data_IF_498380867398
#
_entry.id   IF_498380867398
#
_cell.length_a   1.000
_cell.length_b   1.000
_cell.length_c   1.000
_cell.angle_alpha   90.00
_cell.angle_beta   90.00
_cell.angle_gamma   90.00
#
_symmetry.space_group_name_H-M   'P 1'
#
loop_
_entity.id
_entity.type
_entity.pdbx_description
1 polymer ?
#
# COMPACT_ATOMS: atom_id res chain seq x y z
N UNK A 1 5.82 -0.31 -25.74
CA UNK A 1 7.36 -0.43 -26.14
C UNK A 1 7.74 -1.54 -24.80
N UNK A 2 8.55 -2.90 -25.51
CA UNK A 2 8.75 -3.80 -24.69
C UNK A 2 10.01 -3.27 -24.21
N UNK A 3 10.44 -3.13 -23.58
CA UNK A 3 12.16 -3.20 -22.55
C UNK A 3 12.10 -4.75 -22.60
N UNK A 4 13.45 -4.91 -23.64
CA UNK A 4 14.05 -5.97 -23.34
C UNK A 4 15.56 -5.87 -22.16
N UNK A 5 15.70 -6.71 -21.24
CA UNK A 5 16.51 -6.69 -20.52
C UNK A 5 17.81 -7.43 -20.96
N UNK A 6 19.03 -6.79 -21.34
CA UNK A 6 20.23 -8.11 -22.03
C UNK A 6 21.08 -7.40 -21.29
N UNK A 7 21.77 -8.94 -20.22
CA UNK A 7 22.58 -9.05 -19.73
C UNK A 7 23.83 -9.73 -20.76
N UNK A 8 25.23 -9.29 -20.51
CA UNK A 8 26.53 -9.99 -20.88
C UNK A 8 26.95 -10.00 -19.94
N UNK A 9 27.29 -11.33 -19.90
CA UNK A 9 28.26 -12.31 -19.12
C UNK A 9 29.11 -12.94 -19.56
N UNK A 10 30.56 -12.74 -19.09
CA UNK A 10 31.97 -12.90 -19.39
C UNK A 10 32.28 -14.40 -18.38
N UNK A 11 32.58 -15.85 -19.48
CA UNK A 11 33.02 -16.88 -18.36
C UNK A 11 33.91 -17.26 -19.59
N UNK A 12 34.98 -17.76 -18.95
CA UNK A 12 36.51 -18.61 -19.82
C UNK A 12 36.95 -17.35 -21.20
N UNK A 13 36.52 -16.40 -20.71
CA UNK A 13 36.80 -15.32 -22.14
C UNK A 13 35.97 -15.28 -23.27
N UNK A 14 35.01 -16.11 -22.77
CA UNK A 14 33.83 -15.87 -23.94
C UNK A 14 32.72 -14.61 -23.25
N UNK A 15 32.06 -13.99 -23.91
CA UNK A 15 30.98 -13.22 -24.00
C UNK A 15 29.90 -13.62 -24.49
N UNK A 16 28.71 -13.99 -23.33
CA UNK A 16 27.54 -14.11 -23.72
C UNK A 16 26.65 -13.70 -23.54
N UNK A 17 25.74 -13.31 -24.28
CA UNK A 17 24.33 -12.18 -24.49
C UNK A 17 23.35 -13.03 -24.17
N UNK A 18 22.96 -12.95 -22.80
CA UNK A 18 21.18 -13.43 -22.49
C UNK A 18 20.46 -12.60 -22.45
N UNK A 19 19.50 -12.44 -23.08
CA UNK A 19 18.11 -11.74 -23.77
C UNK A 19 16.54 -12.41 -22.71
N UNK A 20 16.45 -11.86 -21.72
CA UNK A 20 15.22 -11.98 -21.16
C UNK A 20 14.24 -11.15 -21.48
N UNK A 21 13.40 -12.07 -22.30
CA UNK A 21 11.72 -11.26 -22.66
C UNK A 21 10.63 -11.54 -21.56
N UNK A 22 10.45 -10.36 -21.12
CA UNK A 22 9.23 -10.19 -20.03
C UNK A 22 7.71 -10.70 -20.75
N UNK A 23 7.25 -12.03 -20.23
CA UNK A 23 6.01 -12.75 -20.53
C UNK A 23 4.72 -11.53 -20.92
N UNK A 24 4.01 -11.21 -22.54
CA UNK A 24 2.99 -10.41 -22.01
C UNK A 24 1.77 -12.10 -21.79
N UNK A 25 0.78 -11.48 -20.76
CA UNK A 25 -0.33 -12.36 -20.31
C UNK A 25 -1.74 -12.78 -21.38
N UNK A 26 -1.93 -13.51 -21.57
CA UNK A 26 -3.21 -13.65 -22.03
C UNK A 26 -3.72 -15.34 -21.84
N UNK A 27 -4.92 -15.26 -21.32
CA UNK A 27 -5.34 -15.98 -20.28
C UNK A 27 -5.15 -17.95 -20.53
N UNK A 28 -5.14 -18.19 -19.77
CA UNK A 28 -5.49 -19.92 -19.59
C UNK A 28 -4.96 -21.20 -19.71
N UNK A 29 -5.06 -21.95 -19.67
CA UNK A 29 -3.99 -23.18 -19.40
C UNK A 29 -2.18 -23.96 -19.62
N UNK A 30 -2.11 -23.85 -18.44
CA UNK A 30 -1.59 -25.30 -17.95
C UNK A 30 -0.59 -26.29 -18.48
N UNK A 31 0.57 -26.36 -18.52
CA UNK A 31 1.66 -27.11 -18.22
C UNK A 31 2.50 -27.55 -19.86
N UNK A 32 3.74 -27.56 -19.42
CA UNK A 32 4.88 -28.02 -19.82
C UNK A 32 6.65 -27.81 -20.03
N UNK A 33 7.21 -28.08 -19.37
CA UNK A 33 8.91 -27.52 -19.58
C UNK A 33 9.64 -28.06 -20.98
N UNK A 34 9.98 -27.11 -21.35
CA UNK A 34 11.34 -27.81 -22.81
C UNK A 34 11.78 -26.39 -22.76
N UNK A 35 13.46 -26.48 -22.66
CA UNK A 35 14.68 -25.94 -22.62
C UNK A 35 14.43 -25.56 -24.16
N UNK A 36 14.59 -24.74 -25.05
CA UNK A 36 15.55 -24.56 -26.20
C UNK A 36 16.39 -22.98 -26.02
N UNK A 37 17.74 -23.85 -25.70
CA UNK A 37 18.39 -22.69 -25.95
C UNK A 37 18.63 -22.60 -27.64
N UNK A 38 18.58 -21.33 -28.63
CA UNK A 38 19.36 -20.99 -29.49
C UNK A 38 20.56 -20.25 -29.28
N UNK A 39 21.32 -21.56 -30.21
CA UNK A 39 22.91 -20.86 -30.82
C UNK A 39 23.24 -20.25 -31.96
N UNK A 40 23.50 -19.23 -32.15
CA UNK A 40 23.63 -18.61 -33.29
C UNK A 40 25.22 -18.15 -33.71
N UNK A 41 25.79 -19.07 -34.47
CA UNK A 41 27.15 -19.50 -34.77
C UNK A 41 27.22 -18.03 -36.08
N UNK A 42 28.25 -17.32 -35.39
CA UNK A 42 28.28 -16.63 -36.68
C UNK A 42 29.10 -16.98 -37.72
N UNK A 43 28.50 -17.41 -38.49
CA UNK A 43 30.19 -17.68 -39.90
C UNK A 43 29.90 -16.21 -41.27
N UNK A 44 30.94 -15.72 -41.82
CA UNK A 44 31.09 -15.12 -42.56
C UNK A 44 29.94 -15.13 -43.74
N UNK A 45 29.64 -13.97 -44.24
CA UNK A 45 29.89 -13.31 -45.59
C UNK A 45 28.61 -12.24 -45.98
N UNK A 46 29.07 -11.62 -46.68
CA UNK A 46 28.43 -10.53 -47.75
C UNK A 46 28.16 -8.92 -46.96
N UNK A 47 29.04 -8.36 -47.16
CA UNK A 47 28.60 -6.81 -47.10
C UNK A 47 27.67 -6.25 -48.02
N UNK A 48 27.11 -4.90 -47.63
CA UNK A 48 26.08 -3.70 -48.08
C UNK A 48 26.84 -3.05 -47.58
N UNK A 49 27.15 -1.72 -48.80
CA UNK A 49 27.52 -0.66 -47.14
C UNK A 49 26.80 0.33 -47.75
N UNK A 50 26.06 0.71 -46.33
CA UNK A 50 25.89 1.84 -46.02
C UNK A 50 27.06 3.01 -45.28
N UNK A 51 27.63 3.71 -46.44
CA UNK A 51 28.44 4.49 -45.73
C UNK A 51 27.61 5.84 -45.24
N UNK A 52 27.23 5.93 -43.80
CA UNK A 52 26.94 7.11 -43.64
C UNK A 52 28.10 7.89 -42.72
N UNK A 53 29.18 8.55 -43.37
CA UNK A 53 30.09 9.10 -42.97
C UNK A 53 29.55 10.20 -41.95
N UNK A 54 29.58 9.85 -40.32
CA UNK A 54 30.34 10.99 -39.32
C UNK A 54 31.55 11.28 -39.22
N UNK A 55 32.01 12.27 -39.73
CA UNK A 55 33.35 12.91 -38.72
C UNK A 55 32.18 13.89 -37.29
N UNK A 56 33.35 13.20 -36.69
CA UNK A 56 32.86 13.33 -35.09
C UNK A 56 34.32 13.44 -34.20
N UNK A 57 35.11 13.55 -33.86
CA UNK A 57 36.16 13.65 -33.32
C UNK A 57 36.06 13.58 -31.91
N UNK A 58 35.57 13.00 -31.25
CA UNK A 58 35.37 12.36 -29.48
C UNK A 58 33.94 12.02 -29.40
N UNK A 59 33.94 11.14 -28.23
CA UNK A 59 32.74 10.20 -28.53
C UNK A 59 31.48 10.97 -27.16
N UNK A 60 31.74 12.07 -26.87
CA UNK A 60 30.86 12.46 -25.44
C UNK A 60 30.37 13.82 -25.89
N UNK A 61 30.82 14.57 -27.05
CA UNK A 61 30.26 15.66 -27.40
C UNK A 61 28.83 15.79 -27.89
N UNK A 62 28.13 16.15 -27.28
CA UNK A 62 26.47 16.18 -27.89
C UNK A 62 26.35 17.18 -28.68
N UNK A 63 25.56 16.76 -30.00
CA UNK A 63 25.44 17.46 -30.92
C UNK A 63 25.01 19.05 -30.70
N UNK A 64 25.84 20.10 -30.45
CA UNK A 64 24.75 21.34 -30.84
C UNK A 64 24.49 21.87 -32.04
N UNK A 65 23.19 21.83 -32.06
CA UNK A 65 22.32 22.32 -33.57
C UNK A 65 22.95 23.78 -33.98
N UNK A 66 23.06 23.77 -35.53
CA UNK A 66 23.77 25.51 -35.65
C UNK A 66 22.38 26.27 -35.21
N UNK A 67 23.17 27.24 -34.85
CA UNK A 67 23.01 28.98 -34.42
C UNK A 67 22.24 29.31 -35.90
N UNK A 68 20.94 29.22 -36.23
CA UNK A 68 20.33 29.96 -36.87
C UNK A 68 18.91 30.70 -36.13
N UNK A 69 19.04 32.46 -35.53
CA UNK A 69 18.30 33.13 -35.47
C UNK A 69 17.58 33.08 -34.11
N UNK A 70 18.61 33.42 -32.69
CA UNK A 70 17.63 33.81 -31.94
C UNK A 70 16.35 35.21 -32.58
N UNK A 71 15.53 34.34 -32.95
CA UNK A 71 13.96 35.11 -32.63
C UNK A 71 13.55 34.65 -31.25
N UNK A 72 13.04 35.71 -30.33
CA UNK A 72 12.04 35.69 -29.40
C UNK A 72 10.83 34.48 -29.83
N UNK A 73 11.30 32.99 -29.54
CA UNK A 73 10.03 32.55 -29.92
C UNK A 73 9.56 32.42 -28.32
N UNK A 74 8.49 33.63 -28.23
CA UNK A 74 7.15 33.36 -27.26
C UNK A 74 7.09 31.65 -27.25
N UNK A 75 7.04 31.18 -26.25
CA UNK A 75 6.47 29.67 -25.84
C UNK A 75 4.95 29.76 -25.75
N UNK A 76 4.27 29.72 -26.92
CA UNK A 76 3.33 29.48 -27.34
C UNK A 76 2.44 28.38 -26.48
N UNK A 77 1.83 28.62 -25.18
CA UNK A 77 1.24 28.31 -24.50
C UNK A 77 0.35 27.39 -24.98
N UNK A 78 0.40 25.64 -25.44
CA UNK A 78 -0.68 25.24 -26.22
C UNK A 78 -1.99 25.02 -25.55
N UNK A 79 -2.80 25.48 -26.44
CA UNK A 79 -4.13 25.90 -25.65
C UNK A 79 -4.73 24.62 -25.68
N UNK A 80 -4.19 23.13 -25.83
CA UNK A 80 -4.88 21.76 -25.13
C UNK A 80 -4.24 21.92 -24.11
N UNK A 81 -3.05 22.06 -23.54
CA UNK A 81 -2.70 22.16 -22.42
C UNK A 81 -3.79 23.00 -21.11
N UNK A 82 -3.76 24.24 -21.58
CA UNK A 82 -4.84 25.29 -21.00
C UNK A 82 -6.11 24.62 -20.56
N UNK A 83 -6.71 23.66 -21.85
CA UNK A 83 -7.74 23.49 -21.40
C UNK A 83 -8.11 22.55 -20.94
N UNK A 84 -7.00 21.39 -21.04
CA UNK A 84 -6.98 20.46 -20.06
C UNK A 84 -6.46 20.51 -18.39
N UNK A 85 -5.63 21.99 -18.93
CA UNK A 85 -5.35 22.31 -16.91
C UNK A 85 -6.85 23.11 -16.42
N UNK A 86 -7.17 23.67 -17.14
CA UNK A 86 -8.72 23.94 -16.71
C UNK A 86 -9.74 23.28 -16.25
N UNK A 87 -9.96 21.97 -17.18
CA UNK A 87 -10.95 21.18 -16.95
C UNK A 87 -10.51 20.48 -15.40
N UNK A 88 -9.08 20.35 -15.41
CA UNK A 88 -8.37 19.41 -13.63
C UNK A 88 -8.92 20.83 -12.41
N UNK A 89 -8.90 22.10 -13.20
CA UNK A 89 -9.39 23.00 -12.11
C UNK A 89 -10.53 23.49 -11.56
N UNK A 90 -11.52 23.27 -12.70
CA UNK A 90 -12.91 23.26 -12.64
C UNK A 90 -13.99 22.08 -12.18
N UNK A 91 -12.70 20.84 -12.01
CA UNK A 91 -13.30 19.81 -10.94
C UNK A 91 -13.03 20.11 -9.23
N UNK A 92 -13.65 19.25 -8.53
CA UNK A 92 -13.11 19.08 -7.08
C UNK A 92 -11.76 19.53 -7.02
N UNK A 93 -11.07 20.14 -6.24
CA UNK A 93 -9.68 20.61 -5.83
C UNK A 93 -9.03 19.33 -4.78
N UNK A 94 -8.57 18.29 -5.34
CA UNK A 94 -8.59 17.57 -4.36
C UNK A 94 -6.51 17.75 -4.14
N UNK A 95 -6.15 17.74 -2.96
CA UNK A 95 -4.72 17.80 -2.59
C UNK A 95 -4.48 16.89 -1.09
N UNK A 96 -2.96 16.59 -1.71
CA UNK A 96 -2.72 15.46 -0.50
C UNK A 96 -1.24 15.83 -0.53
N UNK A 97 -0.76 16.42 0.63
CA UNK A 97 0.02 16.89 1.09
C UNK A 97 1.15 15.59 2.05
N UNK A 98 1.98 15.88 1.72
CA UNK A 98 3.20 14.84 2.45
C UNK A 98 4.25 15.37 3.32
N UNK A 99 4.34 15.24 4.62
CA UNK A 99 3.59 13.98 5.13
C UNK A 99 2.45 14.87 5.43
N UNK A 100 0.92 13.69 6.00
CA UNK A 100 -0.12 14.69 5.91
C UNK A 100 0.01 14.83 7.64
N UNK A 101 -0.95 16.44 8.05
CA UNK A 101 -1.32 16.26 9.62
C UNK A 101 -3.08 15.02 9.44
N UNK A 102 -2.67 13.85 10.44
CA UNK A 102 -3.69 13.22 10.48
C UNK A 102 -4.49 13.79 11.76
N UNK A 103 -4.12 14.03 12.79
CA UNK A 103 -4.62 14.29 13.86
C UNK A 103 -6.06 14.56 13.60
N UNK A 104 -6.79 14.26 14.62
CA UNK A 104 -8.33 13.83 15.04
C UNK A 104 -8.77 12.79 14.89
N UNK A 105 -9.91 12.53 14.49
CA UNK A 105 -10.93 11.40 14.78
C UNK A 105 -11.78 10.88 12.96
N UNK A 106 -11.51 9.99 12.88
CA UNK A 106 -11.69 9.16 11.79
C UNK A 106 -12.56 8.10 11.68
N UNK A 107 -13.50 7.94 10.89
CA UNK A 107 -14.36 6.73 10.92
C UNK A 107 -14.82 6.01 10.13
N UNK A 108 -15.62 4.90 10.05
CA UNK A 108 -16.00 4.51 8.60
C UNK A 108 -16.60 4.83 8.32
N UNK A 109 -17.40 5.16 7.01
CA UNK A 109 -18.78 5.87 6.55
C UNK A 109 -19.73 4.85 7.01
N UNK A 110 -19.58 3.25 6.63
CA UNK A 110 -20.33 2.06 6.75
C UNK A 110 -19.75 0.69 7.04
N UNK A 111 -20.29 0.02 7.06
CA UNK A 111 -19.91 -1.49 6.96
C UNK A 111 -18.61 -2.07 5.89
N UNK A 112 -17.31 -2.28 6.52
CA UNK A 112 -16.37 -2.23 5.78
C UNK A 112 -16.28 -4.14 5.41
N UNK A 113 -16.04 -4.43 3.85
CA UNK A 113 -15.88 -5.49 3.72
C UNK A 113 -14.60 -5.64 3.16
N UNK A 114 -13.86 -6.58 4.20
CA UNK A 114 -12.23 -7.17 4.20
C UNK A 114 -12.05 -8.67 3.06
N UNK A 115 -10.96 -8.21 2.85
CA UNK A 115 -10.62 -9.96 1.98
C UNK A 115 -10.73 -10.80 3.11
N UNK A 116 -11.26 -11.80 3.22
CA UNK A 116 -10.76 -12.75 4.18
C UNK A 116 -12.19 -13.13 5.24
N UNK A 117 -13.52 -13.34 4.37
CA UNK A 117 -14.68 -12.73 4.91
C UNK A 117 -14.86 -12.05 6.38
N UNK A 118 -14.20 -11.20 6.27
CA UNK A 118 -14.11 -9.60 7.67
C UNK A 118 -15.41 -8.85 6.82
N UNK A 119 -16.07 -8.74 8.46
CA UNK A 119 -17.00 -7.23 8.29
C UNK A 119 -16.74 -6.37 9.84
N UNK A 120 -16.57 -4.97 9.35
CA UNK A 120 -15.68 -4.18 10.26
C UNK A 120 -16.44 -3.20 10.22
N UNK A 121 -16.36 -2.04 10.92
CA UNK A 121 -16.67 -0.64 11.10
C UNK A 121 -14.97 -0.20 12.40
N UNK A 122 -14.32 0.73 11.50
CA UNK A 122 -13.33 1.31 12.45
C UNK A 122 -13.85 2.99 12.64
N UNK A 123 -12.93 3.15 13.78
CA UNK A 123 -12.73 4.40 14.75
C UNK A 123 -10.93 4.93 15.41
N UNK A 124 -10.74 6.05 14.74
CA UNK A 124 -8.94 5.94 14.80
C UNK A 124 -8.79 7.47 15.52
N UNK A 125 -8.38 7.12 16.57
CA UNK A 125 -8.28 9.33 17.22
C UNK A 125 -6.78 8.73 16.67
N UNK A 126 -6.12 10.18 15.69
CA UNK A 126 -4.48 10.16 16.45
C UNK A 126 -4.20 11.64 17.15
N UNK A 127 -3.45 11.88 17.89
CA UNK A 127 -2.87 12.28 18.85
C UNK A 127 -2.17 13.53 18.48
N UNK A 128 -2.00 14.35 18.72
CA UNK A 128 -0.79 15.88 18.53
C UNK A 128 0.36 15.02 19.32
N UNK A 129 0.51 14.02 20.29
CA UNK A 129 1.72 13.27 20.62
C UNK A 129 2.01 12.51 20.32
N UNK A 130 1.57 12.11 19.15
CA UNK A 130 1.69 10.93 18.01
C UNK A 130 1.52 9.68 18.96
N UNK A 131 0.63 9.76 20.04
CA UNK A 131 -0.85 9.08 20.50
C UNK A 131 -1.38 8.10 19.24
N UNK A 132 -1.82 7.24 19.37
CA UNK A 132 -2.95 6.66 18.18
C UNK A 132 -3.76 6.03 19.93
N UNK A 133 -5.04 5.81 19.33
CA UNK A 133 -6.23 5.26 20.09
C UNK A 133 -7.00 4.28 18.61
N UNK A 134 -6.83 3.34 18.26
CA UNK A 134 -7.77 2.81 17.42
C UNK A 134 -9.01 1.50 17.99
N UNK A 135 -9.88 1.49 17.38
CA UNK A 135 -11.37 1.01 17.71
C UNK A 135 -11.33 -0.25 16.72
N UNK A 136 -11.41 -0.89 16.36
CA UNK A 136 -12.24 -1.96 15.47
C UNK A 136 -13.11 -2.59 16.05
N UNK A 137 -14.32 -2.79 15.21
CA UNK A 137 -15.61 -3.29 16.19
C UNK A 137 -15.91 -4.53 14.85
N UNK A 138 -15.92 -6.19 15.03
CA UNK A 138 -16.11 -7.06 13.97
C UNK A 138 -17.56 -7.52 14.02
N UNK A 139 -17.73 -7.73 13.24
CA UNK A 139 -19.11 -8.42 12.77
C UNK A 139 -19.44 -9.22 12.28
N UNK A 140 -20.38 -10.39 12.22
CA UNK A 140 -20.62 -11.86 11.66
C UNK A 140 -21.50 -11.48 10.06
N UNK A 141 -22.17 -10.31 9.90
CA UNK A 141 -22.80 -10.05 8.77
C UNK A 141 -22.38 -8.83 7.96
N UNK A 142 -22.44 -8.63 6.68
CA UNK A 142 -22.01 -8.03 5.95
C UNK A 142 -22.68 -6.27 5.41
N UNK A 143 -23.69 -6.32 7.16
CA UNK A 143 -24.32 -5.13 6.92
C UNK A 143 -24.06 -4.62 8.67
N UNK A 144 -22.71 -5.35 8.96
CA UNK A 144 -22.70 -5.14 10.66
C UNK A 144 -24.09 -4.90 11.60
N UNK A 145 -25.05 -5.58 11.42
CA UNK A 145 -26.01 -5.56 12.37
C UNK A 145 -25.46 -6.34 13.50
N UNK A 146 -24.90 -7.88 13.91
CA UNK A 146 -24.13 -8.73 14.54
C UNK A 146 -23.01 -8.09 15.31
N UNK A 147 -22.89 -7.66 16.24
CA UNK A 147 -21.45 -7.35 16.81
C UNK A 147 -21.15 -8.89 16.97
N UNK A 148 -19.62 -9.20 16.69
CA UNK A 148 -18.75 -10.67 16.83
C UNK A 148 -17.88 -10.46 18.36
N UNK A 149 -16.93 -9.05 18.06
CA UNK A 149 -15.45 -8.28 19.05
C UNK A 149 -15.41 -7.07 18.75
N UNK A 150 -14.49 -6.56 20.12
CA UNK A 150 -14.42 -5.60 19.21
C UNK A 150 -12.23 -5.65 19.90
N UNK A 151 -11.76 -4.36 19.02
CA UNK A 151 -10.43 -4.37 19.40
C UNK A 151 -10.24 -2.98 19.84
N UNK A 152 -9.64 -2.69 21.27
CA UNK A 152 -8.99 -1.87 21.60
C UNK A 152 -7.79 -1.32 21.42
N UNK A 153 -7.44 -0.57 20.33
CA UNK A 153 -5.60 -0.44 20.20
C UNK A 153 -5.05 0.78 20.65
N UNK A 154 -3.89 0.38 21.13
CA UNK A 154 -3.27 1.59 21.53
C UNK A 154 -1.67 1.78 21.31
N UNK A 155 -1.21 3.10 20.83
CA UNK A 155 0.31 3.05 20.29
C UNK A 155 0.58 4.13 19.78
N UNK A 156 1.77 4.55 19.41
CA UNK A 156 2.70 4.96 18.64
C UNK A 156 2.31 5.05 17.16
N UNK A 157 2.58 6.09 16.93
CA UNK A 157 2.84 6.26 15.25
C UNK A 157 3.60 7.36 14.73
N UNK A 158 4.77 7.02 14.37
CA UNK A 158 5.52 7.81 12.97
C UNK A 158 5.46 7.68 11.59
N UNK A 159 5.07 8.95 11.17
CA UNK A 159 4.84 9.22 9.99
C UNK A 159 5.95 9.72 9.14
N UNK A 160 7.14 9.19 7.99
CA UNK A 160 8.12 8.76 7.33
C UNK A 160 7.78 9.89 6.31
N UNK A 161 8.98 9.22 5.08
CA UNK A 161 8.53 9.43 3.72
C UNK A 161 7.27 9.68 3.15
N UNK A 162 7.50 10.41 1.90
CA UNK A 162 6.39 9.44 0.75
C UNK A 162 7.29 8.10 0.57
N UNK A 163 6.15 7.39 0.25
CA UNK A 163 6.13 5.60 -1.21
C UNK A 163 6.30 6.35 -1.74
N UNK A 164 7.32 5.38 -2.05
CA UNK A 164 8.38 4.86 -3.52
C UNK A 164 7.24 4.36 -4.43
N UNK A 165 6.63 3.22 -3.92
CA UNK A 165 5.53 2.04 -4.18
C UNK A 165 4.30 3.10 -4.66
N UNK A 166 3.70 3.10 -3.65
CA UNK A 166 2.39 3.32 -3.50
C UNK A 166 2.40 5.34 -3.62
N UNK A 167 1.82 5.60 -4.81
CA UNK A 167 1.64 7.06 -5.41
C UNK A 167 0.86 8.01 -4.28
N UNK A 168 1.25 8.67 -3.73
CA UNK A 168 -0.06 10.26 -2.75
C UNK A 168 0.34 9.29 -1.39
N UNK A 169 0.84 8.12 -0.98
CA UNK A 169 1.24 7.47 0.35
C UNK A 169 2.48 8.31 1.24
N UNK A 170 2.25 8.40 2.38
CA UNK A 170 3.49 8.69 3.51
C UNK A 170 3.36 7.34 4.25
N UNK A 171 4.80 6.96 4.02
CA UNK A 171 5.18 5.54 4.91
C UNK A 171 5.62 5.74 6.42
N UNK A 172 5.00 5.16 7.45
CA UNK A 172 4.92 5.29 8.92
C UNK A 172 5.36 3.90 9.40
N UNK A 173 5.87 4.27 10.46
CA UNK A 173 5.96 3.30 11.84
C UNK A 173 4.90 3.48 13.13
N UNK A 174 4.52 2.07 13.69
CA UNK A 174 3.66 2.53 14.30
C UNK A 174 4.46 1.33 15.39
N UNK A 175 4.23 1.34 16.36
CA UNK A 175 4.65 0.62 17.82
C UNK A 175 3.21 0.45 19.00
N UNK A 176 2.53 -0.58 19.37
CA UNK A 176 1.58 -1.10 19.76
C UNK A 176 2.18 -0.78 21.30
N UNK A 177 1.46 -0.35 22.08
CA UNK A 177 1.68 -0.01 23.87
C UNK A 177 0.81 -1.64 24.24
N UNK A 178 -0.88 -1.26 23.83
CA UNK A 178 -1.55 -1.88 24.51
C UNK A 178 -2.63 -2.55 23.44
N UNK A 179 -2.94 -3.59 23.59
CA UNK A 179 -4.63 -4.39 22.55
C UNK A 179 -5.44 -5.03 23.47
N UNK A 180 -6.01 -4.32 23.97
CA UNK A 180 -7.53 -5.37 24.13
C UNK A 180 -8.51 -5.77 23.67
N UNK A 181 -9.20 -6.80 23.94
CA UNK A 181 -10.43 -7.21 23.28
C UNK A 181 -11.45 -7.44 23.76
N UNK A 182 -13.24 -7.41 23.39
CA UNK A 182 -14.50 -7.59 23.79
C UNK A 182 -15.09 -8.20 23.31
N UNK A 183 -15.68 -8.84 23.84
CA UNK A 183 -16.85 -10.10 23.29
C UNK A 183 -17.82 -9.28 23.37
N UNK A 184 -18.89 -9.56 22.23
CA UNK A 184 -20.43 -9.43 22.28
C UNK A 184 -20.87 -10.68 22.18
N UNK A 185 -20.55 -11.56 21.46
CA UNK A 185 -21.63 -13.20 21.48
C UNK A 185 -20.65 -13.76 22.03
N UNK A 186 -21.24 -14.96 22.83
CA UNK A 186 -20.43 -16.27 23.55
C UNK A 186 -19.88 -16.69 22.55
N UNK A 187 -20.56 -17.45 21.39
CA UNK A 187 -19.87 -18.10 20.41
C UNK A 187 -18.24 -17.78 20.05
N UNK A 188 -18.38 -16.52 19.96
CA UNK A 188 -16.72 -15.36 19.25
C UNK A 188 -16.11 -15.79 20.64
N UNK A 189 -16.60 -15.60 21.84
CA UNK A 189 -15.16 -15.37 22.80
C UNK A 189 -14.69 -16.78 23.45
N UNK A 190 -15.49 -18.12 22.90
CA UNK A 190 -15.59 -19.78 22.70
C UNK A 190 -13.96 -19.95 21.77
N UNK A 191 -14.53 -19.46 20.72
CA UNK A 191 -13.91 -19.82 19.51
C UNK A 191 -12.33 -19.10 19.65
N UNK A 192 -12.16 -18.00 20.23
CA UNK A 192 -11.11 -17.03 20.43
C UNK A 192 -10.38 -17.66 21.58
N UNK A 193 -11.11 -18.12 22.47
CA UNK A 193 -10.45 -18.69 23.83
C UNK A 193 -9.91 -19.80 23.30
N UNK A 194 -10.38 -21.12 22.66
CA UNK A 194 -9.98 -21.94 22.68
C UNK A 194 -8.41 -21.95 21.34
N UNK A 195 -8.77 -20.85 20.71
CA UNK A 195 -7.38 -20.34 19.53
C UNK A 195 -6.29 -19.88 20.47
N UNK A 196 -6.53 -19.17 21.39
CA UNK A 196 -5.70 -18.92 23.12
C UNK A 196 -5.06 -19.65 23.82
N UNK A 197 -5.92 -20.86 23.80
CA UNK A 197 -5.57 -21.60 24.45
C UNK A 197 -4.28 -22.53 23.44
N UNK A 198 -4.14 -22.92 22.33
CA UNK A 198 -3.46 -23.72 21.84
C UNK A 198 -1.75 -22.63 21.38
N UNK A 199 -2.22 -21.11 21.43
CA UNK A 199 -1.20 -20.39 21.12
C UNK A 199 -0.74 -19.59 21.85
N UNK A 200 -1.60 -19.26 23.00
CA UNK A 200 -0.96 -18.31 24.16
C UNK A 200 -1.62 -18.99 25.01
N UNK A 201 -0.99 -20.56 25.93
CA UNK A 201 -1.22 -21.25 27.19
C UNK A 201 -1.03 -20.65 28.53
N UNK A 202 -0.23 -19.56 28.66
CA UNK A 202 -0.27 -18.86 29.66
C UNK A 202 -1.13 -17.88 30.02
N UNK A 203 -1.72 -17.20 29.38
CA UNK A 203 -3.21 -16.17 28.95
C UNK A 203 -4.31 -16.77 29.94
N UNK A 204 -4.28 -17.94 30.22
CA UNK A 204 -5.55 -18.23 30.30
C UNK A 204 -5.71 -19.03 31.74
N UNK A 205 -4.42 -19.38 32.12
CA UNK A 205 -3.87 -19.69 33.97
C UNK A 205 -4.09 -18.83 34.93
N UNK A 206 -5.02 -18.01 34.37
CA UNK A 206 -5.38 -17.17 35.81
C UNK A 206 -6.90 -17.33 36.42
N UNK A 207 -6.98 -18.22 36.07
CA UNK A 207 -8.84 -18.16 37.05
C UNK A 207 -9.59 -17.99 36.79
N UNK A 208 -9.65 -16.89 35.87
CA UNK A 208 -11.26 -15.77 35.44
C UNK A 208 -11.86 -16.76 34.34
N UNK A 209 -13.13 -16.60 34.86
CA UNK A 209 -14.27 -17.05 34.25
C UNK A 209 -14.35 -15.58 33.31
N UNK A 210 -14.34 -15.71 31.86
CA UNK A 210 -14.65 -14.91 30.48
C UNK A 210 -15.85 -14.71 31.02
N UNK A 211 -16.82 -13.60 30.32
CA UNK A 211 -18.17 -12.97 29.74
C UNK A 211 -17.89 -11.96 29.05
N UNK A 212 -18.82 -12.00 27.92
CA UNK A 212 -18.78 -10.45 27.24
C UNK A 212 -19.16 -9.36 27.98
N UNK A 213 -18.68 -8.10 27.20
CA UNK A 213 -18.71 -6.71 28.15
C UNK A 213 -17.59 -6.41 28.85
N UNK A 214 -16.44 -7.81 28.93
CA UNK A 214 -15.28 -7.03 29.45
C UNK A 214 -14.20 -7.41 28.33
N UNK A 215 -13.06 -5.93 29.01
CA UNK A 215 -12.16 -6.02 28.50
C UNK A 215 -11.01 -7.11 28.64
N UNK A 216 -10.29 -7.87 28.10
CA UNK A 216 -9.25 -8.52 27.80
C UNK A 216 -8.05 -8.61 27.31
N UNK A 217 -7.12 -8.11 27.98
CA UNK A 217 -5.50 -7.54 27.84
C UNK A 217 -4.70 -8.51 26.31
N UNK A 218 -4.69 -8.80 25.38
CA UNK A 218 -3.54 -9.20 24.54
C UNK A 218 -2.19 -8.93 24.67
N UNK A 219 -2.39 -8.20 24.36
CA UNK A 219 -0.70 -7.32 24.30
C UNK A 219 -0.84 -5.76 25.38
N UNK A 220 0.66 -5.62 26.01
CA UNK A 220 0.97 -5.19 27.02
C UNK A 220 2.70 -4.57 27.36
N UNK A 221 2.81 -3.88 26.25
CA UNK A 221 4.41 -3.40 26.26
C UNK A 221 5.06 -3.50 27.59
N UNK A 222 4.10 -2.58 28.42
CA UNK A 222 4.49 -2.81 30.03
C UNK A 222 4.60 -4.21 31.18
N UNK A 223 4.27 -4.75 30.78
CA UNK A 223 3.81 -6.36 31.45
C UNK A 223 4.86 -6.91 30.49
N UNK A 224 5.29 -7.25 28.69
CA UNK A 224 6.30 -7.62 28.21
C UNK A 224 5.31 -8.65 27.71
N UNK A 225 4.26 -8.65 27.71
CA UNK A 225 2.98 -9.27 27.34
C UNK A 225 2.48 -9.38 26.03
N UNK A 226 2.62 -10.50 25.19
CA UNK A 226 1.91 -10.57 23.77
C UNK A 226 0.99 -11.93 23.29
N UNK A 227 -0.15 -11.63 23.35
CA UNK A 227 -0.82 -12.97 22.22
C UNK A 227 -1.69 -12.51 21.61
N UNK A 228 -1.00 -11.78 20.46
CA UNK A 228 -1.94 -10.88 19.24
C UNK A 228 -1.64 -11.64 18.24
N UNK A 229 -0.65 -12.67 18.56
CA UNK A 229 -0.75 -14.28 17.59
C UNK A 229 -1.50 -15.00 17.46
N UNK A 230 -2.38 -15.40 18.74
CA UNK A 230 -3.20 -16.05 19.06
C UNK A 230 -4.54 -16.07 17.94
N UNK A 231 -5.09 -14.21 17.58
CA UNK A 231 -6.22 -13.86 16.97
C UNK A 231 -5.80 -13.18 15.44
N UNK A 232 -4.46 -13.61 14.83
CA UNK A 232 -3.89 -12.82 13.63
C UNK A 232 -3.80 -11.34 13.56
N UNK A 233 -3.68 -10.81 14.41
CA UNK A 233 -3.95 -9.63 14.67
C UNK A 233 -2.70 -9.15 14.07
N UNK A 234 -3.12 -8.09 13.46
CA UNK A 234 -2.11 -6.59 12.54
C UNK A 234 -2.50 -5.36 12.63
N UNK A 235 -1.43 -4.35 12.89
CA UNK A 235 -2.31 -2.77 12.54
C UNK A 235 -1.06 -2.59 11.01
N UNK A 236 -0.46 -3.62 9.94
CA UNK A 236 0.45 -2.99 9.35
C UNK A 236 -0.33 -1.86 8.24
N UNK A 237 -1.94 -1.71 8.38
CA UNK A 237 -2.38 -0.93 7.78
C UNK A 237 -2.34 0.43 8.22
N UNK A 238 -1.72 0.67 9.19
CA UNK A 238 -0.82 2.12 9.13
C UNK A 238 0.13 2.59 9.98
N UNK A 239 0.73 1.17 8.38
CA UNK A 239 2.35 1.39 7.84
C UNK A 239 2.18 2.49 6.85
N UNK A 240 0.73 3.06 6.56
CA UNK A 240 1.02 3.62 4.93
C UNK A 240 -0.20 4.47 5.38
N UNK A 241 -0.08 5.68 5.00
CA UNK A 241 -1.32 6.74 4.83
C UNK A 241 -0.95 7.42 3.91
N UNK A 242 -2.09 7.93 3.55
CA UNK A 242 -3.10 9.26 2.47
C UNK A 242 -4.14 10.01 3.46
N UNK A 243 -3.69 11.13 3.32
CA UNK A 243 -4.57 12.41 3.61
C UNK A 243 -5.07 12.61 2.47
N UNK A 244 -6.29 12.99 1.82
CA UNK A 244 -6.90 13.92 0.87
C UNK A 244 -7.93 14.28 1.27
N UNK A 245 -7.73 15.98 1.14
CA UNK A 245 -8.78 17.24 1.18
C UNK A 245 -9.19 17.43 0.38
N UNK A 246 -10.47 17.28 -0.31
CA UNK A 246 -11.53 17.69 -1.02
C UNK A 246 -12.38 18.91 -1.54
N UNK A 247 -12.31 19.98 -2.07
CA UNK A 247 -12.67 21.25 -2.10
C UNK A 247 -14.21 21.04 -3.22
N UNK A 248 -15.14 21.14 -2.70
CA UNK A 248 -16.41 21.09 -3.42
C UNK A 248 -16.47 22.53 -4.30
N UNK A 249 -16.30 22.76 -5.66
CA UNK A 249 -15.80 24.02 -6.14
C UNK A 249 -17.22 24.59 -6.42
N UNK A 250 -18.17 24.02 -5.86
CA UNK A 250 -20.08 25.22 -5.98
C UNK A 250 -19.79 25.69 -4.68
N UNK A 251 -20.21 27.19 -5.05
CA UNK A 251 -20.63 28.38 -4.14
C UNK A 251 -21.14 28.02 -2.67
N UNK A 252 -20.48 27.59 -1.76
CA UNK A 252 -20.87 27.14 -0.34
C UNK A 252 -20.23 25.74 -0.04
N UNK A 253 -19.52 24.39 -0.81
CA UNK A 253 -18.80 23.57 -0.72
C UNK A 253 -18.12 23.24 0.64
N UNK A 254 -18.40 22.46 1.29
CA UNK A 254 -17.39 22.13 2.78
C UNK A 254 -16.36 21.45 2.20
N UNK A 255 -15.21 21.33 3.05
CA UNK A 255 -13.81 20.45 2.83
C UNK A 255 -14.63 19.51 3.72
N UNK A 256 -14.08 18.01 2.60
CA UNK A 256 -14.17 16.77 2.71
C UNK A 256 -12.90 15.77 2.81
N UNK A 257 -12.55 15.42 4.05
CA UNK A 257 -11.49 15.17 4.50
C UNK A 257 -11.64 13.85 4.61
N UNK A 258 -10.76 12.54 3.79
CA UNK A 258 -10.74 11.41 3.64
C UNK A 258 -9.10 11.18 4.02
N UNK A 259 -9.14 10.23 4.80
CA UNK A 259 -7.93 9.22 5.12
C UNK A 259 -7.98 7.95 4.64
N UNK A 260 -6.97 7.67 4.16
CA UNK A 260 -6.38 6.42 3.39
C UNK A 260 -5.67 5.67 4.43
N UNK A 261 -6.03 3.84 4.67
CA UNK A 261 -4.95 3.42 5.11
C UNK A 261 -4.48 2.38 4.31
N UNK A 262 -3.18 1.93 4.90
CA UNK A 262 -2.77 0.56 3.63
C UNK A 262 -3.75 -0.38 3.73
N UNK A 263 -4.06 -0.98 2.31
CA UNK A 263 -4.57 -2.42 2.40
C UNK A 263 -3.99 -3.42 3.63
N UNK A 264 -4.61 -4.59 3.59
CA UNK A 264 -3.89 -6.03 3.91
C UNK A 264 -4.73 -7.23 3.21
N UNK A 265 -3.34 -8.26 3.32
CA UNK A 265 -3.57 -9.43 2.80
C UNK A 265 -4.94 -10.04 2.86
N UNK A 266 -4.92 -10.79 1.94
CA UNK A 266 -6.73 -11.61 1.86
C UNK A 266 -6.36 -12.62 2.74
N UNK A 267 -5.06 -13.55 2.66
CA UNK A 267 -4.47 -14.81 3.88
C UNK A 267 -4.57 -13.80 4.84
N UNK A 268 -5.13 -14.19 6.05
CA UNK A 268 -5.12 -14.10 7.59
C UNK A 268 -3.82 -14.30 7.58
N UNK A 269 -2.82 -15.39 7.66
CA UNK A 269 -1.98 -16.01 8.55
C UNK A 269 -0.66 -15.19 7.46
N UNK A 270 -0.72 -14.68 6.43
CA UNK A 270 0.41 -14.01 5.49
C UNK A 270 0.20 -12.27 6.32
N UNK A 271 -0.96 -12.04 6.77
CA UNK A 271 -1.02 -10.50 7.53
C UNK A 271 0.16 -9.91 8.28
N UNK A 272 0.47 -10.97 9.30
CA UNK A 272 1.95 -10.03 9.84
C UNK A 272 3.30 -10.13 9.10
N UNK A 273 3.24 -10.24 8.42
CA UNK A 273 4.16 -10.29 7.39
C UNK A 273 4.11 -8.91 5.84
N UNK A 274 2.94 -9.14 5.86
CA UNK A 274 2.56 -8.29 4.61
C UNK A 274 2.39 -6.73 4.72
N UNK A 275 3.70 -6.55 3.74
CA UNK A 275 3.73 -4.61 3.57
C UNK A 275 2.42 -4.46 2.77
N UNK A 276 1.23 -3.03 3.05
CA UNK A 276 0.52 -2.60 2.28
C UNK A 276 0.98 -2.14 1.28
N UNK A 277 0.96 -2.28 -0.23
CA UNK A 277 0.80 -1.52 -1.38
C UNK A 277 -0.41 -1.14 -1.90
N UNK A 278 -1.34 -0.86 -1.66
CA UNK A 278 -2.43 -0.11 -1.95
C UNK A 278 -3.77 0.44 -1.02
N UNK A 279 -4.85 0.83 -0.65
CA UNK A 279 -5.26 1.18 0.55
C UNK A 279 -6.77 0.90 0.26
N UNK A 280 -7.23 0.76 1.74
CA UNK A 280 -8.32 -0.42 2.14
C UNK A 280 -9.47 1.25 1.56
N UNK A 281 -10.77 1.23 1.82
CA UNK A 281 -11.67 2.43 2.19
C UNK A 281 -11.57 3.03 3.04
N UNK A 282 -11.58 4.65 2.79
CA UNK A 282 -11.48 5.82 3.02
C UNK A 282 -12.35 6.01 4.47
N UNK A 283 -11.52 6.16 5.70
CA UNK A 283 -12.02 7.03 7.06
C UNK A 283 -12.34 8.49 6.70
N UNK A 284 -13.56 8.87 7.14
CA UNK A 284 -14.21 10.07 7.00
C UNK A 284 -13.21 10.76 8.19
N UNK A 285 -13.18 12.21 8.54
CA UNK A 285 -13.70 13.57 10.02
C UNK A 285 -15.10 12.69 10.74
N UNK A 286 -14.84 12.59 11.88
CA UNK A 286 -16.17 12.04 12.48
C UNK A 286 -16.86 13.47 12.76
#
# INVERSE_FOLDING_TARGET
MILLFMFLVQHDGRIHLLIWLPWARTGDAVYHKVLSGYYIELTNALSVPFTALVYGDKLWDVPVPPEQFLTSVKLNREPQCQYQLRHLQDGARISAVLPPNIEGHWISTGCEVRPGPEFLTRSYTFYPSRLFKALQFYYTDPHCHHPSYSLVIKGKLRLRQASWITRGATEAEYHLQKVGIVFYSQEAMSDIRAQMNRTCSGFLSTGRSWAPGRVYELLSAKAGRDCTAAITFSMHELSLVRLEKQYNGQQGGGLVEKLFLGDIHTDRSERAHYRPNGYQQALQSA
#
